data_IF_506957671654
#
_entry.id   IF_506957671654
#
_cell.length_a   1.000
_cell.length_b   1.000
_cell.length_c   1.000
_cell.angle_alpha   90.00
_cell.angle_beta   90.00
_cell.angle_gamma   90.00
#
_symmetry.space_group_name_H-M   'P 1'
#
loop_
_entity.id
_entity.type
_entity.pdbx_description
1 polymer ?
#
# COMPACT_ATOMS: atom_id res chain seq x y z
N UNK A 1 -26.72 -21.35 50.11
CA UNK A 1 -26.42 -19.88 49.56
C UNK A 1 -25.44 -19.96 48.14
N UNK A 2 -25.42 -19.25 47.06
CA UNK A 2 -24.97 -19.15 46.06
C UNK A 2 -23.75 -18.20 46.33
N UNK A 3 -22.78 -18.97 45.74
CA UNK A 3 -21.43 -17.27 45.69
C UNK A 3 -21.14 -17.29 44.42
N UNK A 4 -21.51 -16.43 43.51
CA UNK A 4 -21.10 -16.01 42.54
C UNK A 4 -19.91 -15.61 42.30
N UNK A 5 -18.93 -16.66 41.14
CA UNK A 5 -17.93 -16.45 41.01
C UNK A 5 -17.72 -15.82 39.77
N UNK A 6 -17.82 -14.42 40.09
CA UNK A 6 -17.86 -13.19 39.36
C UNK A 6 -16.76 -13.45 38.36
N UNK A 7 -17.01 -13.99 37.07
CA UNK A 7 -16.02 -14.16 35.61
C UNK A 7 -15.37 -13.14 35.50
N UNK A 8 -14.11 -13.04 35.70
CA UNK A 8 -12.81 -12.18 35.66
C UNK A 8 -12.80 -12.34 34.09
N UNK A 9 -13.36 -12.09 33.33
CA UNK A 9 -13.38 -12.20 31.86
C UNK A 9 -12.23 -10.97 31.95
N UNK A 10 -10.21 -10.97 31.72
CA UNK A 10 -9.81 -10.12 31.71
C UNK A 10 -10.16 -9.73 30.06
N UNK A 11 -10.36 -8.88 29.97
CA UNK A 11 -10.66 -7.82 29.00
C UNK A 11 -9.07 -7.67 28.43
N UNK A 12 -8.75 -9.14 27.39
CA UNK A 12 -7.32 -8.98 26.71
C UNK A 12 -8.96 -8.65 25.46
N UNK A 13 -8.63 -6.91 25.76
CA UNK A 13 -9.09 -5.73 24.84
C UNK A 13 -8.13 -6.29 23.34
N UNK A 14 -7.94 -7.62 22.50
CA UNK A 14 -7.22 -7.67 21.46
C UNK A 14 -6.62 -6.31 20.61
N UNK A 15 -6.17 -5.46 20.89
CA UNK A 15 -5.88 -4.40 20.39
C UNK A 15 -5.35 -5.19 18.93
N UNK A 16 -6.92 -5.45 18.10
CA UNK A 16 -6.44 -5.75 16.83
C UNK A 16 -6.06 -4.64 16.05
N UNK A 17 -4.81 -5.23 15.36
CA UNK A 17 -4.08 -4.44 14.58
C UNK A 17 -5.27 -4.88 13.43
N UNK A 18 -5.68 -3.93 12.62
CA UNK A 18 -6.47 -3.82 11.32
C UNK A 18 -5.54 -4.08 9.98
N UNK A 19 -5.58 -5.17 9.30
CA UNK A 19 -4.96 -5.57 8.05
C UNK A 19 -5.96 -5.01 6.94
N UNK A 20 -4.58 -4.61 5.54
CA UNK A 20 -5.54 -4.37 4.44
C UNK A 20 -4.84 -5.42 3.23
N UNK A 21 -5.76 -5.93 2.38
CA UNK A 21 -5.54 -6.51 1.12
C UNK A 21 -5.68 -6.27 0.05
N UNK A 22 -4.93 -6.78 -1.47
CA UNK A 22 -5.09 -5.94 -2.54
C UNK A 22 -6.05 -7.03 -3.54
N UNK A 23 -6.43 -8.21 -3.04
CA UNK A 23 -7.29 -9.22 -3.67
C UNK A 23 -8.58 -8.03 -4.18
N UNK A 24 -8.83 -6.71 -4.55
CA UNK A 24 -9.99 -6.49 -5.05
C UNK A 24 -11.43 -6.68 -5.83
N UNK A 25 -10.77 -8.06 -6.90
CA UNK A 25 -11.66 -8.40 -8.08
C UNK A 25 -12.99 -8.51 -8.18
N UNK A 26 -13.94 -8.22 -8.28
CA UNK A 26 -15.06 -8.82 -7.82
C UNK A 26 -16.15 -8.51 -6.81
N UNK A 27 -15.73 -7.52 -6.09
CA UNK A 27 -17.20 -6.73 -4.68
C UNK A 27 -17.92 -6.02 -5.40
N UNK A 28 -19.22 -6.11 -5.30
CA UNK A 28 -20.18 -5.28 -5.11
C UNK A 28 -20.00 -3.91 -4.22
N UNK A 29 -19.10 -4.19 -3.63
CA UNK A 29 -18.44 -2.63 -2.68
C UNK A 29 -17.45 -1.78 -3.26
N UNK A 30 -16.83 -1.97 -4.30
CA UNK A 30 -15.71 -1.70 -5.09
C UNK A 30 -16.18 -0.75 -5.87
N UNK A 31 -16.64 0.57 -4.92
CA UNK A 31 -17.24 1.88 -5.88
C UNK A 31 -16.52 2.87 -5.54
N UNK A 32 -15.00 3.32 -5.10
CA UNK A 32 -14.25 3.94 -4.72
C UNK A 32 -12.60 3.75 -4.87
N UNK A 33 -12.41 3.66 -6.16
CA UNK A 33 -11.19 3.51 -6.77
C UNK A 33 -10.88 4.64 -7.63
N UNK A 34 -10.17 5.78 -7.80
CA UNK A 34 -10.10 6.32 -8.65
C UNK A 34 -8.65 6.89 -9.22
N UNK A 35 -8.84 6.69 -10.36
CA UNK A 35 -7.69 6.89 -10.90
C UNK A 35 -7.47 8.80 -11.63
N UNK A 36 -6.64 9.27 -10.53
CA UNK A 36 -6.43 10.50 -10.44
C UNK A 36 -5.58 11.66 -11.47
N UNK A 37 -4.26 11.12 -12.05
CA UNK A 37 -3.23 11.53 -13.34
C UNK A 37 -2.79 10.71 -12.88
N UNK A 38 -1.19 10.72 -14.36
CA UNK A 38 -0.03 10.63 -14.36
C UNK A 38 1.01 11.17 -13.41
N UNK A 39 1.71 11.20 -12.63
CA UNK A 39 2.92 11.64 -11.79
C UNK A 39 4.24 11.33 -11.94
N UNK A 40 5.58 11.99 -11.64
CA UNK A 40 6.47 11.63 -12.05
C UNK A 40 7.37 11.60 -10.21
N UNK A 41 8.38 10.99 -9.95
CA UNK A 41 8.63 10.82 -9.03
C UNK A 41 10.13 10.49 -9.31
N UNK A 42 11.01 11.82 -8.68
CA UNK A 42 12.11 12.23 -8.75
C UNK A 42 13.11 11.03 -8.16
N UNK A 43 13.94 10.00 -9.24
CA UNK A 43 14.76 9.02 -8.94
C UNK A 43 13.91 7.97 -8.09
N UNK A 44 12.61 7.53 -8.78
CA UNK A 44 11.90 6.34 -7.96
C UNK A 44 12.70 5.42 -7.63
N UNK A 45 12.43 5.12 -6.32
CA UNK A 45 12.99 3.50 -5.92
C UNK A 45 11.43 3.07 -4.87
N UNK A 46 11.49 1.52 -5.33
CA UNK A 46 10.67 0.59 -4.32
C UNK A 46 11.31 0.07 -3.68
N UNK A 47 10.55 0.08 -2.10
CA UNK A 47 10.96 -0.65 -0.72
C UNK A 47 9.75 -1.22 -0.41
N UNK A 48 10.52 -2.77 -0.06
CA UNK A 48 9.81 -3.02 0.55
C UNK A 48 10.59 -3.42 2.41
N UNK A 49 9.56 -3.45 2.97
CA UNK A 49 9.54 -2.95 4.61
C UNK A 49 9.30 -4.62 5.16
N UNK A 50 10.65 -5.44 5.53
CA UNK A 50 10.39 -6.47 6.17
C UNK A 50 9.87 -6.99 7.64
N UNK A 51 9.90 -5.34 8.10
CA UNK A 51 9.02 -5.79 9.39
C UNK A 51 7.63 -4.93 9.13
N UNK A 52 7.57 -4.03 8.48
CA UNK A 52 5.61 -3.81 8.20
C UNK A 52 5.37 -4.12 7.14
N UNK A 53 5.71 -4.42 6.11
CA UNK A 53 4.99 -5.27 4.63
C UNK A 53 5.02 -3.76 3.91
N UNK A 54 5.11 -4.41 2.84
CA UNK A 54 5.47 -3.37 1.83
C UNK A 54 4.95 -3.94 0.48
N UNK A 55 4.98 -3.49 -1.18
CA UNK A 55 5.97 -2.66 -1.08
C UNK A 55 5.33 -1.31 -0.85
N UNK A 56 6.43 -0.21 -1.37
CA UNK A 56 6.34 1.15 -1.19
C UNK A 56 6.80 1.81 -2.84
N UNK A 57 6.93 3.27 -2.64
CA UNK A 57 7.48 3.91 -3.51
C UNK A 57 8.00 5.23 -3.54
N UNK A 58 8.69 6.09 -3.25
CA UNK A 58 9.49 7.55 -2.88
C UNK A 58 10.54 7.90 -3.48
N UNK A 59 10.80 9.17 -3.53
CA UNK A 59 12.06 9.17 -4.26
C UNK A 59 13.15 8.55 -3.72
N UNK A 60 14.52 8.16 -4.12
CA UNK A 60 15.78 7.96 -3.70
C UNK A 60 16.37 8.87 -2.13
N UNK A 61 15.86 10.60 -2.33
CA UNK A 61 16.47 11.36 -1.85
C UNK A 61 15.64 10.85 0.05
N UNK A 62 14.33 11.32 -0.60
CA UNK A 62 13.39 10.59 0.94
C UNK A 62 13.42 9.64 1.70
N UNK A 63 14.73 8.55 1.20
CA UNK A 63 15.10 7.40 1.96
C UNK A 63 16.10 8.12 3.49
N UNK A 64 16.56 8.84 3.11
CA UNK A 64 17.14 9.75 4.26
C UNK A 64 16.80 9.57 5.38
N UNK A 65 15.59 10.16 5.25
CA UNK A 65 14.49 10.59 6.55
C UNK A 65 13.83 9.23 6.85
N UNK A 66 14.29 8.18 6.96
CA UNK A 66 13.42 7.01 7.17
C UNK A 66 14.44 6.61 8.77
N UNK A 67 13.45 7.00 9.74
CA UNK A 67 13.98 6.90 11.13
C UNK A 67 13.30 5.27 11.84
N UNK A 68 13.25 4.35 10.82
CA UNK A 68 12.72 3.15 11.13
C UNK A 68 11.47 3.32 11.96
N UNK A 69 10.44 4.31 11.69
CA UNK A 69 9.09 3.71 12.55
C UNK A 69 8.34 3.93 11.51
N UNK A 70 7.34 3.35 11.06
CA UNK A 70 6.05 3.17 10.36
C UNK A 70 4.93 4.24 10.09
N UNK A 71 5.53 5.23 10.47
CA UNK A 71 5.03 6.85 10.42
C UNK A 71 5.51 7.55 9.44
N UNK A 72 6.88 7.41 8.59
CA UNK A 72 7.55 7.29 7.74
C UNK A 72 6.98 7.11 6.49
N UNK A 73 6.03 5.51 6.35
CA UNK A 73 5.29 5.22 5.16
C UNK A 73 3.92 5.62 5.03
N UNK A 74 3.38 6.31 6.03
CA UNK A 74 2.66 7.12 5.81
C UNK A 74 2.66 8.55 5.41
N UNK A 75 3.92 9.27 5.41
CA UNK A 75 4.44 10.45 5.09
C UNK A 75 3.35 10.99 3.98
N UNK A 76 3.37 12.24 3.38
CA UNK A 76 2.18 12.70 2.31
C UNK A 76 3.22 12.19 0.47
N UNK A 77 4.43 11.80 0.33
CA UNK A 77 5.41 11.64 -0.43
C UNK A 77 5.55 10.47 -0.36
N UNK A 78 5.03 9.29 0.08
CA UNK A 78 5.66 8.01 0.23
C UNK A 78 4.40 7.33 0.08
N UNK A 79 4.55 6.80 -1.10
CA UNK A 79 3.17 6.11 -1.64
C UNK A 79 3.08 4.52 -1.75
N UNK A 80 2.20 3.72 -1.97
CA UNK A 80 2.05 2.55 -1.89
C UNK A 80 2.13 2.02 -3.52
N UNK A 81 2.75 0.88 -3.40
CA UNK A 81 3.37 0.14 -5.06
C UNK A 81 2.17 -0.68 -5.16
N UNK A 82 1.11 -0.20 -5.83
CA UNK A 82 0.46 -1.26 -7.02
C UNK A 82 1.03 -2.14 -7.79
N UNK A 83 1.09 -3.66 -8.00
CA UNK A 83 1.15 -4.26 -8.52
C UNK A 83 1.00 -4.01 -10.51
N UNK A 84 -0.15 -4.48 -10.47
CA UNK A 84 -1.00 -4.41 -11.87
C UNK A 84 -2.36 -3.84 -11.68
N UNK A 85 -2.36 -2.23 -12.30
CA UNK A 85 -3.71 -1.56 -12.57
C UNK A 85 -4.80 -2.53 -12.91
N UNK A 86 -4.49 -3.16 -13.65
CA UNK A 86 -5.99 -4.43 -13.92
C UNK A 86 -6.33 -5.26 -12.90
N UNK A 87 -5.58 -5.75 -11.72
CA UNK A 87 -6.69 -6.65 -11.10
C UNK A 87 -7.31 -5.33 -10.41
N UNK A 88 -7.37 -3.80 -10.38
CA UNK A 88 -7.68 -3.08 -9.46
C UNK A 88 -8.96 -2.50 -10.61
N UNK A 89 -9.02 -2.22 -11.86
CA UNK A 89 -9.80 -1.67 -12.54
C UNK A 89 -10.77 -2.96 -12.91
N UNK A 90 -12.09 -2.45 -13.56
CA UNK A 90 -13.47 -3.14 -13.87
C UNK A 90 -12.90 -3.40 -15.33
N UNK A 91 -13.66 -4.53 -16.41
CA UNK A 91 -13.23 -4.08 -17.73
C UNK A 91 -13.98 -3.20 -18.79
N UNK A 92 -14.29 -2.71 -18.58
CA UNK A 92 -15.07 -1.43 -19.16
C UNK A 92 -13.57 -0.48 -19.22
N UNK A 93 -13.55 -0.35 -17.63
CA UNK A 93 -12.30 1.00 -17.41
C UNK A 93 -11.08 0.64 -18.14
N UNK A 94 -11.22 -1.14 -17.51
CA UNK A 94 -9.10 -1.06 -18.91
C UNK A 94 -9.47 -0.79 -20.00
N UNK A 95 -10.95 -0.61 -21.07
CA UNK A 95 -10.80 -0.39 -22.33
C UNK A 95 -10.29 0.91 -22.29
N UNK A 96 -10.22 1.98 -21.72
CA UNK A 96 -9.93 3.70 -21.68
C UNK A 96 -8.56 3.80 -21.15
N UNK A 97 -7.86 2.65 -20.47
CA UNK A 97 -6.55 3.05 -19.77
C UNK A 97 -5.72 2.31 -20.59
N UNK A 98 -4.42 2.79 -21.67
CA UNK A 98 -3.51 1.89 -22.00
C UNK A 98 -2.38 1.86 -20.85
N UNK A 99 -2.49 1.18 -20.25
CA UNK A 99 -1.65 0.31 -19.57
C UNK A 99 -0.46 -0.75 -19.84
N UNK A 100 0.75 -0.20 -20.62
CA UNK A 100 1.76 -0.88 -21.54
C UNK A 100 2.10 -2.41 -21.31
N UNK A 101 3.09 -2.00 -19.59
CA UNK A 101 3.48 -2.99 -19.49
C UNK A 101 3.28 -3.46 -18.12
N UNK A 102 1.94 -3.40 -17.54
CA UNK A 102 1.72 -4.66 -16.66
C UNK A 102 2.22 -4.08 -15.01
N UNK A 103 2.82 -3.12 -15.77
CA UNK A 103 3.78 -3.00 -14.26
C UNK A 103 5.31 -3.52 -13.84
N UNK A 104 5.15 -4.07 -15.25
CA UNK A 104 6.48 -4.97 -15.31
C UNK A 104 7.86 -4.02 -15.53
N UNK A 105 8.12 -2.67 -15.35
CA UNK A 105 9.32 -1.90 -14.72
C UNK A 105 10.47 -2.49 -14.44
N UNK A 106 11.42 -2.51 -15.32
CA UNK A 106 12.83 -3.49 -14.77
C UNK A 106 13.79 -2.69 -13.96
N UNK A 107 13.28 -3.09 -12.85
CA UNK A 107 13.88 -2.86 -11.63
C UNK A 107 15.54 -3.06 -11.05
N UNK A 108 16.16 -2.78 -10.14
CA UNK A 108 17.65 -3.19 -10.34
C UNK A 108 17.53 -3.35 -8.81
N UNK A 109 18.19 -4.06 -8.00
CA UNK A 109 18.45 -4.14 -6.60
C UNK A 109 19.45 -3.22 -6.44
N UNK A 110 19.13 -2.06 -5.31
CA UNK A 110 19.96 -1.05 -4.88
C UNK A 110 20.78 -1.21 -4.30
N UNK A 111 22.28 -0.63 -4.64
CA UNK A 111 23.56 -1.19 -3.66
C UNK A 111 23.67 -0.12 -2.14
N UNK A 112 22.42 0.16 -2.14
CA UNK A 112 21.53 1.40 -0.74
C UNK A 112 21.67 0.13 0.07
N UNK A 113 22.19 -0.21 1.34
CA UNK A 113 21.89 -1.48 2.30
C UNK A 113 21.29 -0.41 3.74
N UNK A 114 20.03 -0.71 3.82
CA UNK A 114 19.13 -0.10 5.25
C UNK A 114 18.87 -1.25 5.88
N UNK A 115 18.90 -1.10 7.15
CA UNK A 115 18.64 -2.04 7.60
C UNK A 115 17.20 -2.59 7.85
N UNK A 116 16.42 -4.10 7.64
CA UNK A 116 15.11 -4.42 7.34
C UNK A 116 14.27 -4.01 6.33
N UNK A 117 14.66 -3.48 5.43
CA UNK A 117 14.73 -2.60 4.07
C UNK A 117 15.05 -3.67 2.73
N UNK A 118 14.30 -4.01 1.74
CA UNK A 118 14.87 -4.43 0.73
C UNK A 118 14.36 -3.25 0.24
N UNK A 119 15.35 -2.84 -1.15
CA UNK A 119 15.70 -1.30 -1.97
C UNK A 119 15.58 -2.20 -3.63
N UNK A 120 15.06 -1.41 -4.05
CA UNK A 120 14.90 -1.73 -5.61
C UNK A 120 15.21 0.10 -6.34
N UNK A 121 15.34 0.33 -7.55
CA UNK A 121 15.78 1.12 -8.17
C UNK A 121 14.89 0.67 -9.64
N UNK A 122 14.04 2.12 -9.81
CA UNK A 122 13.00 2.35 -11.16
C UNK A 122 14.19 2.72 -12.31
N UNK A 123 14.01 2.74 -13.42
CA UNK A 123 14.40 3.48 -14.43
C UNK A 123 14.05 5.24 -14.00
N UNK A 124 15.30 6.31 -14.41
CA UNK A 124 15.27 7.44 -14.21
C UNK A 124 13.71 7.95 -14.90
N UNK A 125 12.84 7.35 -15.29
CA UNK A 125 12.05 8.28 -16.89
C UNK A 125 10.56 7.56 -16.17
N UNK A 126 10.76 6.72 -15.29
CA UNK A 126 9.51 5.72 -14.74
C UNK A 126 8.39 6.72 -14.71
N UNK A 127 7.16 6.46 -15.00
CA UNK A 127 6.17 7.18 -14.46
C UNK A 127 5.60 6.78 -14.07
N UNK A 128 4.45 7.19 -12.95
CA UNK A 128 3.40 6.63 -12.23
C UNK A 128 1.59 7.29 -12.45
N UNK A 129 0.81 5.93 -12.30
CA UNK A 129 -0.35 6.23 -12.78
C UNK A 129 -0.86 6.44 -11.18
N UNK A 130 -1.22 7.62 -10.32
CA UNK A 130 -1.55 7.82 -9.15
C UNK A 130 -3.62 7.56 -9.25
N UNK A 131 -3.36 6.58 -7.95
CA UNK A 131 -4.85 5.98 -7.61
C UNK A 131 -5.28 6.78 -6.15
N UNK A 132 -6.14 6.73 -5.96
CA UNK A 132 -6.57 6.91 -4.78
C UNK A 132 -7.86 5.61 -4.21
N UNK A 133 -7.41 5.01 -2.80
CA UNK A 133 -8.73 4.12 -2.92
C UNK A 133 -9.12 4.90 -1.44
N UNK A 134 -10.71 4.56 -1.22
CA UNK A 134 -11.28 5.16 -0.25
C UNK A 134 -11.31 3.61 0.74
N UNK A 135 -10.42 3.75 1.74
CA UNK A 135 -10.32 2.99 3.12
C UNK A 135 -11.77 3.16 3.96
N UNK A 136 -12.41 1.90 4.06
CA UNK A 136 -13.90 2.21 4.78
C UNK A 136 -13.38 0.76 5.79
N UNK A 137 -13.99 0.93 7.11
CA UNK A 137 -14.75 -0.33 8.01
C UNK A 137 -15.36 -1.31 7.69
N UNK A 138 -15.86 -1.40 6.55
CA UNK A 138 -16.37 -3.15 6.17
C UNK A 138 -15.52 -3.77 5.61
N UNK A 139 -13.95 -3.31 4.95
CA UNK A 139 -13.12 -3.74 4.65
C UNK A 139 -11.81 -4.77 5.09
N UNK A 140 -12.47 -5.29 6.12
CA UNK A 140 -10.93 -5.48 6.35
C UNK A 140 -11.07 -7.15 7.38
N UNK A 141 -10.44 -7.79 5.63
CA UNK A 141 -8.99 -8.76 6.25
C UNK A 141 -8.14 -9.11 5.06
N UNK A 142 -7.14 -9.05 4.76
CA UNK A 142 -7.05 -10.09 4.19
C UNK A 142 -4.75 -10.22 4.61
N UNK A 143 -4.72 -11.73 5.04
CA UNK A 143 -3.11 -11.65 5.13
C UNK A 143 -2.51 -11.94 4.27
N UNK A 144 -1.80 -11.29 3.65
CA UNK A 144 -0.55 -11.63 2.74
C UNK A 144 0.71 -11.01 2.93
N UNK A 145 1.87 -12.21 2.78
CA UNK A 145 2.97 -11.90 3.00
C UNK A 145 3.52 -11.09 2.11
N UNK A 146 2.79 -10.46 1.01
CA UNK A 146 3.33 -9.70 0.25
C UNK A 146 2.44 -8.55 -0.09
N UNK A 147 1.33 -7.81 0.30
CA UNK A 147 0.47 -6.84 1.31
C UNK A 147 1.15 -6.35 2.79
N UNK A 148 0.89 -4.55 2.19
CA UNK A 148 1.17 -3.59 3.76
C UNK A 148 0.17 -3.92 4.60
N UNK A 149 0.94 -3.22 5.93
CA UNK A 149 -0.04 -3.36 7.27
C UNK A 149 -0.44 -1.58 7.36
N UNK A 150 -1.34 -1.35 7.01
CA UNK A 150 -1.92 0.17 7.25
C UNK A 150 -2.72 -0.20 9.00
N UNK A 151 -2.04 0.56 10.11
CA UNK A 151 -2.77 0.90 11.24
C UNK A 151 -3.77 2.11 10.89
N UNK A 152 -5.01 1.81 10.39
CA UNK A 152 -5.69 3.26 10.52
C UNK A 152 -5.99 3.62 11.57
N UNK A 153 -5.92 4.74 12.58
CA UNK A 153 -6.40 5.19 13.90
C UNK A 153 -7.80 6.21 13.55
N UNK A 154 -7.83 6.52 12.23
CA UNK A 154 -9.32 7.35 12.31
C UNK A 154 -10.28 6.70 11.14
N UNK A 155 -11.42 7.10 11.55
CA UNK A 155 -12.71 5.99 11.58
C UNK A 155 -12.98 6.57 10.60
N UNK A 156 -12.79 7.85 9.59
CA UNK A 156 -13.36 8.63 8.31
C UNK A 156 -12.96 8.41 7.30
N UNK A 157 -13.79 7.91 5.87
CA UNK A 157 -13.13 8.09 5.29
C UNK A 157 -11.51 8.26 4.26
N UNK A 158 -10.50 7.56 4.42
CA UNK A 158 -9.28 8.15 4.11
C UNK A 158 -9.42 7.73 2.83
N UNK A 159 -8.64 8.68 2.40
CA UNK A 159 -8.04 8.56 0.80
C UNK A 159 -6.72 7.58 0.94
N UNK A 160 -6.36 6.36 0.71
CA UNK A 160 -5.29 5.74 0.70
C UNK A 160 -4.35 6.23 -1.14
N UNK A 161 -3.33 6.86 -0.92
CA UNK A 161 -2.63 7.13 -2.28
C UNK A 161 -1.58 5.59 -2.47
N UNK A 162 -1.95 5.16 -3.85
CA UNK A 162 -1.23 3.56 -4.20
C UNK A 162 -0.89 4.75 -6.05
N UNK A 163 0.38 4.28 -6.40
CA UNK A 163 0.89 4.42 -7.63
C UNK A 163 1.14 3.13 -8.22
N UNK A 164 1.01 2.73 -9.81
CA UNK A 164 1.12 1.69 -10.61
C UNK A 164 2.38 2.42 -11.53
N UNK A 165 3.35 1.63 -11.68
CA UNK A 165 4.45 1.80 -12.50
C UNK A 165 4.01 1.88 -13.94
N UNK A 166 4.67 2.93 -14.88
CA UNK A 166 4.74 2.92 -15.75
C UNK A 166 5.92 3.51 -16.44
N UNK A 167 6.25 1.92 -17.02
CA UNK A 167 7.50 1.99 -18.18
C UNK A 167 7.07 2.12 -19.38
N UNK A 168 8.18 2.78 -20.19
CA UNK A 168 7.92 2.99 -21.76
C UNK A 168 9.33 1.76 -22.05
#
# INVERSE_FOLDING_TARGET
>A
MKKTIIIFIVLLSSCSSRYYDIDYKGEKNYKSFYIVDTITISNPIKVFSKKYGGPFVFSKNKLKDYNQKWSFFMEPDVFICGFDLYYVLDYQSFKKYKYPDYGGCDEKESDIKVRDLEIYEYPKNTKFILGLINGNYYHIKHRSERYFRIPIKNLKSIYIKIVYPLCE
#
